data_IF_109141941238
#
_entry.id   IF_109141941238
#
_cell.length_a   1.000
_cell.length_b   1.000
_cell.length_c   1.000
_cell.angle_alpha   90.00
_cell.angle_beta   90.00
_cell.angle_gamma   90.00
#
_symmetry.space_group_name_H-M   'P 1'
#
loop_
_entity.id
_entity.type
_entity.pdbx_description
1 polymer ?
#
# COMPACT_ATOMS: atom_id res chain seq x y z
N UNK A 1 -15.62 -8.06 21.81
CA UNK A 1 -14.05 -7.51 20.62
C UNK A 1 -13.49 -6.44 21.05
N UNK A 2 -14.20 -5.21 20.75
CA UNK A 2 -13.60 -3.75 21.03
C UNK A 2 -13.44 -3.95 22.76
N UNK A 3 -14.46 -4.00 23.28
CA UNK A 3 -14.30 -3.84 24.52
C UNK A 3 -13.27 -4.63 25.53
N UNK A 4 -12.71 -5.40 25.21
CA UNK A 4 -11.54 -6.78 25.53
C UNK A 4 -9.83 -5.78 25.28
N UNK A 5 -10.31 -4.69 24.06
CA UNK A 5 -8.94 -4.43 23.65
C UNK A 5 -9.18 -2.85 24.29
N UNK A 6 -10.13 -2.31 25.03
CA UNK A 6 -10.68 -1.18 25.62
C UNK A 6 -10.11 -1.28 26.99
N UNK A 7 -10.86 -2.38 27.95
CA UNK A 7 -9.85 -2.69 28.75
C UNK A 7 -8.38 -3.23 28.94
N UNK A 8 -7.85 -4.14 28.02
CA UNK A 8 -6.28 -4.13 28.10
C UNK A 8 -5.45 -3.11 28.03
N UNK A 9 -5.86 -1.65 26.98
CA UNK A 9 -5.55 -0.68 26.95
C UNK A 9 -5.31 0.51 28.12
N UNK A 10 -6.69 0.50 28.97
CA UNK A 10 -7.25 1.36 30.11
C UNK A 10 -7.86 2.46 29.43
N UNK A 11 -8.72 2.05 28.39
CA UNK A 11 -9.24 3.57 27.00
C UNK A 11 -10.89 3.25 27.70
N UNK A 12 -11.15 4.78 27.80
CA UNK A 12 -12.91 5.14 27.63
C UNK A 12 -13.54 4.18 26.84
N UNK A 13 -14.88 3.50 27.50
CA UNK A 13 -15.48 2.59 26.83
C UNK A 13 -16.10 3.18 25.69
N UNK A 14 -16.03 4.73 25.61
CA UNK A 14 -16.78 5.15 24.15
C UNK A 14 -15.77 5.45 23.18
N UNK A 15 -14.90 4.86 23.26
CA UNK A 15 -14.10 5.19 22.13
C UNK A 15 -14.12 4.65 20.77
N UNK A 16 -14.38 5.27 19.64
CA UNK A 16 -14.56 4.38 19.13
C UNK A 16 -13.45 3.82 18.16
N UNK A 17 -13.56 3.04 17.23
CA UNK A 17 -12.05 2.19 16.45
C UNK A 17 -11.41 3.38 15.44
N UNK A 18 -11.87 4.23 15.40
CA UNK A 18 -11.15 4.86 14.66
C UNK A 18 -10.25 6.58 15.45
N UNK A 19 -10.35 6.82 16.53
CA UNK A 19 -10.11 7.25 17.53
C UNK A 19 -8.92 6.42 17.85
N UNK A 20 -8.96 4.82 18.46
CA UNK A 20 -8.12 4.35 18.50
C UNK A 20 -6.86 4.18 17.57
N UNK A 21 -7.29 4.18 16.52
CA UNK A 21 -6.23 3.82 14.97
C UNK A 21 -6.07 5.28 15.40
N UNK A 22 -6.36 6.41 15.05
CA UNK A 22 -5.60 7.86 15.47
C UNK A 22 -4.76 8.06 16.52
N UNK A 23 -4.97 7.51 17.91
CA UNK A 23 -4.29 7.48 19.45
C UNK A 23 -2.98 6.64 18.93
N UNK A 24 -2.96 5.60 18.40
CA UNK A 24 -1.95 4.28 17.89
C UNK A 24 -1.41 4.53 16.61
N UNK A 25 -1.23 5.27 15.51
CA UNK A 25 -1.19 5.29 14.41
C UNK A 25 0.88 5.50 14.66
N UNK A 26 1.62 6.25 15.80
CA UNK A 26 2.85 6.55 15.96
C UNK A 26 3.41 4.70 15.86
N UNK A 27 2.26 3.48 16.86
CA UNK A 27 2.94 2.68 17.09
C UNK A 27 2.74 1.68 15.63
N UNK A 28 1.47 2.19 14.88
CA UNK A 28 1.37 1.67 13.40
C UNK A 28 2.57 1.95 12.51
N UNK A 29 3.22 3.04 12.61
CA UNK A 29 3.97 3.62 11.29
C UNK A 29 5.17 2.60 12.06
N UNK A 30 5.86 2.72 13.27
CA UNK A 30 6.76 2.06 13.94
C UNK A 30 6.97 0.50 13.59
N UNK A 31 5.37 -0.33 13.63
CA UNK A 31 5.60 -1.79 13.82
C UNK A 31 5.99 -1.68 12.21
N UNK A 32 4.87 -0.97 11.35
CA UNK A 32 5.38 -1.58 9.77
C UNK A 32 6.94 -1.09 9.80
N UNK A 33 7.84 -0.08 10.42
CA UNK A 33 9.30 0.16 9.66
C UNK A 33 9.95 -0.94 10.52
N UNK A 34 9.57 -1.30 11.58
CA UNK A 34 10.62 -2.11 12.20
C UNK A 34 10.37 -3.60 11.28
N UNK A 35 9.53 -3.74 10.54
CA UNK A 35 9.53 -5.27 9.48
C UNK A 35 9.76 -5.19 8.12
N UNK A 36 9.56 -3.73 7.66
CA UNK A 36 10.50 -3.06 6.30
C UNK A 36 11.43 -2.71 6.28
N UNK A 37 11.94 -2.05 7.56
CA UNK A 37 13.36 -1.42 7.41
C UNK A 37 13.71 -0.69 7.08
N UNK A 38 12.87 0.37 6.53
CA UNK A 38 13.52 1.65 5.69
C UNK A 38 11.63 2.33 6.68
N UNK A 39 12.01 3.89 6.34
CA UNK A 39 10.79 5.02 6.71
C UNK A 39 9.99 4.72 6.21
N UNK A 40 8.45 4.91 6.90
CA UNK A 40 7.09 5.16 6.39
C UNK A 40 6.67 6.40 6.33
N UNK A 41 6.09 6.51 4.98
CA UNK A 41 5.57 7.64 4.83
C UNK A 41 3.86 7.96 5.40
N UNK A 42 3.49 8.72 6.16
CA UNK A 42 1.96 9.10 6.06
C UNK A 42 1.12 9.54 4.77
N UNK A 43 1.67 9.96 4.25
CA UNK A 43 0.81 10.52 2.84
C UNK A 43 0.45 9.26 1.68
N UNK A 44 1.20 8.46 1.50
CA UNK A 44 1.45 7.67 0.10
C UNK A 44 1.95 6.41 0.32
N UNK A 45 2.38 5.48 1.51
CA UNK A 45 2.81 4.65 1.46
C UNK A 45 1.32 3.29 1.60
N UNK A 46 1.40 2.22 0.32
CA UNK A 46 0.91 1.11 0.64
C UNK A 46 0.48 0.45 1.85
N UNK A 47 1.73 0.30 1.99
CA UNK A 47 2.25 -0.39 3.35
C UNK A 47 1.81 0.16 4.71
N UNK A 48 1.20 1.56 4.84
CA UNK A 48 0.20 2.09 5.68
C UNK A 48 -0.64 1.68 5.79
N UNK A 49 -0.79 1.59 3.93
CA UNK A 49 -3.08 1.41 4.32
C UNK A 49 -2.97 -0.53 4.69
N UNK A 50 -2.04 -1.23 4.59
CA UNK A 50 -1.89 -2.71 5.15
C UNK A 50 -1.75 -2.74 6.16
N UNK A 51 -0.65 -1.74 6.94
CA UNK A 51 -0.98 -2.24 8.13
C UNK A 51 -2.14 -1.45 8.97
N UNK A 52 -2.79 -0.70 8.59
CA UNK A 52 -3.82 -0.18 9.40
C UNK A 52 -5.00 -1.10 9.24
N UNK A 53 -5.67 -1.90 7.96
CA UNK A 53 -6.09 -2.78 7.96
C UNK A 53 -5.73 -4.29 9.10
N UNK A 54 -4.07 -4.51 8.77
CA UNK A 54 -3.87 -5.61 10.11
C UNK A 54 -4.29 -4.98 11.94
N UNK A 55 -3.88 -3.95 12.10
CA UNK A 55 -4.14 -3.19 13.51
C UNK A 55 -6.06 -3.53 13.56
N UNK A 56 -6.61 -2.96 12.22
CA UNK A 56 -8.22 -3.03 12.48
C UNK A 56 -8.23 -4.53 12.73
N UNK A 57 -7.93 -5.57 11.65
CA UNK A 57 -8.06 -7.08 12.46
C UNK A 57 -7.61 -7.56 13.49
N UNK A 58 -6.36 -6.96 14.16
CA UNK A 58 -6.18 -7.31 15.52
C UNK A 58 -6.95 -7.05 16.80
N UNK A 59 -7.78 -5.76 16.67
CA UNK A 59 -8.71 -5.19 17.26
C UNK A 59 -9.90 -6.45 17.41
N UNK A 60 -10.67 -6.98 15.91
CA UNK A 60 -11.51 -7.62 16.05
C UNK A 60 -11.10 -8.92 16.71
N UNK A 61 -9.91 -9.71 16.38
CA UNK A 61 -9.83 -10.52 17.05
C UNK A 61 -8.83 -10.98 18.27
N UNK A 62 -8.69 -9.75 18.52
CA UNK A 62 -8.13 -9.93 20.17
C UNK A 62 -9.00 -10.66 21.75
N UNK A 63 -7.94 -11.31 22.10
CA UNK A 63 -8.44 -12.34 23.28
C UNK A 63 -7.34 -11.80 24.43
N UNK A 64 -8.64 -11.65 25.76
CA UNK A 64 -7.40 -10.90 26.59
C UNK A 64 -6.45 -12.54 27.01
N UNK A 65 -7.12 -13.13 27.28
CA UNK A 65 -6.25 -14.37 27.67
C UNK A 65 -4.86 -14.62 26.70
N UNK A 66 -4.94 -14.54 25.70
CA UNK A 66 -3.68 -14.71 25.08
C UNK A 66 -2.59 -13.83 25.44
N UNK A 67 -2.47 -12.82 26.11
CA UNK A 67 -1.11 -11.80 26.32
C UNK A 67 -1.50 -10.09 25.83
N UNK A 68 -1.14 -9.35 26.18
CA UNK A 68 -1.21 -8.07 25.73
C UNK A 68 -1.74 -7.49 24.26
N UNK A 69 -2.67 -6.51 24.57
CA UNK A 69 -3.29 -6.04 22.84
C UNK A 69 -1.96 -5.87 21.74
N UNK A 70 -1.44 -5.02 22.20
CA UNK A 70 -0.41 -4.16 21.58
C UNK A 70 0.78 -4.95 20.93
N UNK A 71 1.07 -6.17 22.25
CA UNK A 71 2.26 -7.16 21.36
C UNK A 71 1.49 -8.31 20.01
N UNK A 72 0.27 -8.46 20.48
CA UNK A 72 -0.60 -9.49 19.62
C UNK A 72 -1.16 -8.38 18.01
N UNK A 73 -1.31 -7.03 18.15
CA UNK A 73 -1.39 -6.39 16.93
C UNK A 73 0.01 -5.74 16.33
N UNK A 74 0.84 -5.88 16.83
CA UNK A 74 1.97 -5.63 15.89
C UNK A 74 2.44 -6.81 15.67
N UNK A 75 2.37 -8.39 16.35
CA UNK A 75 2.42 -9.49 15.08
C UNK A 75 1.53 -9.36 13.60
N UNK A 76 0.21 -8.99 14.06
CA UNK A 76 -0.54 -9.02 12.78
C UNK A 76 -0.39 -8.11 11.92
N UNK A 77 -0.19 -6.92 12.44
CA UNK A 77 0.64 -6.11 11.29
C UNK A 77 1.83 -6.27 10.27
N UNK A 78 2.53 -7.06 11.54
CA UNK A 78 3.98 -7.33 10.39
C UNK A 78 3.76 -8.78 9.69
N UNK A 79 2.63 -9.64 9.88
CA UNK A 79 2.35 -10.78 9.37
C UNK A 79 1.81 -10.26 7.86
N UNK A 80 0.91 -9.04 8.02
CA UNK A 80 0.25 -8.61 6.75
C UNK A 80 1.19 -7.63 5.86
N UNK A 81 2.31 -6.54 6.36
CA UNK A 81 3.37 -6.34 5.77
C UNK A 81 3.79 -7.41 5.11
N UNK A 82 4.34 -8.91 5.92
CA UNK A 82 5.08 -9.47 5.43
C UNK A 82 4.65 -10.45 3.85
N UNK A 83 3.41 -10.60 4.16
CA UNK A 83 2.42 -11.19 3.59
C UNK A 83 2.33 -10.28 2.13
N UNK A 84 2.07 -8.38 2.10
CA UNK A 84 1.63 -8.04 1.22
C UNK A 84 3.38 -7.85 0.50
N UNK A 85 4.57 -7.49 1.39
CA UNK A 85 5.82 -7.73 0.39
C UNK A 85 6.02 -8.66 -0.72
N UNK A 86 5.78 -10.19 -0.02
CA UNK A 86 5.55 -11.36 -0.58
C UNK A 86 4.92 -11.33 -1.94
N UNK A 87 3.71 -10.80 -1.86
CA UNK A 87 2.94 -10.90 -2.97
C UNK A 87 3.75 -9.77 -4.15
N UNK A 88 4.20 -8.61 -3.56
CA UNK A 88 4.57 -7.33 -4.71
C UNK A 88 5.72 -8.19 -5.20
N UNK A 89 6.80 -8.54 -4.16
CA UNK A 89 7.93 -9.82 -5.05
C UNK A 89 7.42 -10.96 -5.76
N UNK A 90 6.52 -11.45 -5.81
CA UNK A 90 6.02 -12.27 -7.03
C UNK A 90 5.59 -11.44 -8.08
N UNK A 91 5.25 -10.05 -8.42
CA UNK A 91 4.90 -9.32 -9.49
C UNK A 91 6.47 -8.71 -9.92
N UNK A 92 7.11 -8.96 -8.86
CA UNK A 92 8.89 -7.89 -9.12
C UNK A 92 9.70 -9.22 -9.72
N UNK A 93 9.43 -10.10 -9.49
CA UNK A 93 10.19 -11.63 -9.46
C UNK A 93 10.05 -12.55 -10.53
N UNK A 94 9.63 -11.84 -11.50
CA UNK A 94 10.09 -12.21 -13.09
C UNK A 94 10.83 -11.53 -13.86
N UNK A 95 12.09 -11.41 -13.51
CA UNK A 95 12.99 -10.97 -14.76
C UNK A 95 13.04 -12.02 -15.92
N UNK A 96 13.02 -11.06 -17.28
CA UNK A 96 12.76 -12.14 -18.27
C UNK A 96 13.69 -12.79 -18.58
N UNK A 97 15.18 -12.86 -18.08
CA UNK A 97 16.41 -13.35 -17.94
C UNK A 97 16.13 -14.81 -17.15
N UNK A 98 15.46 -14.51 -15.46
CA UNK A 98 15.40 -15.48 -15.09
C UNK A 98 14.58 -16.74 -15.33
N UNK A 99 13.48 -16.36 -16.56
CA UNK A 99 12.83 -17.04 -17.24
C UNK A 99 13.64 -18.03 -18.34
N UNK A 100 14.77 -17.57 -18.67
CA UNK A 100 15.34 -17.91 -19.92
C UNK A 100 16.36 -18.89 -19.49
N UNK A 101 17.21 -18.37 -18.13
CA UNK A 101 18.02 -19.37 -17.25
C UNK A 101 17.17 -20.59 -17.24
N UNK A 102 16.16 -20.84 -17.03
CA UNK A 102 15.11 -21.63 -16.36
C UNK A 102 14.73 -23.24 -17.54
N UNK A 103 15.33 -22.63 -19.13
CA UNK A 103 15.10 -23.33 -20.04
C UNK A 103 13.63 -23.35 -20.87
N UNK A 104 13.04 -22.22 -20.05
CA UNK A 104 12.22 -22.35 -21.31
C UNK A 104 12.82 -21.55 -22.72
N UNK A 105 12.77 -22.56 -23.75
CA UNK A 105 12.68 -21.81 -24.95
C UNK A 105 11.69 -21.36 -25.21
N UNK A 106 12.03 -20.08 -25.04
CA UNK A 106 10.59 -19.20 -25.88
C UNK A 106 11.04 -19.17 -27.26
N UNK A 107 10.71 -20.14 -27.84
CA UNK A 107 10.31 -20.32 -29.24
C UNK A 107 9.52 -19.70 -30.02
N UNK A 108 9.47 -18.28 -30.32
CA UNK A 108 9.16 -16.99 -30.97
C UNK A 108 7.58 -17.69 -31.66
N UNK A 109 7.06 -18.72 -30.71
CA UNK A 109 5.72 -18.38 -31.59
C UNK A 109 4.54 -17.39 -30.36
N UNK A 110 4.26 -16.28 -30.82
CA UNK A 110 3.90 -15.41 -31.02
C UNK A 110 2.69 -16.11 -31.09
N UNK A 111 2.04 -16.64 -30.67
CA UNK A 111 0.30 -16.38 -30.15
C UNK A 111 0.44 -15.45 -29.19
N UNK A 112 0.10 -14.33 -30.08
CA UNK A 112 -0.87 -13.04 -29.73
C UNK A 112 -2.24 -14.10 -29.82
N UNK A 113 -2.75 -14.02 -28.73
CA UNK A 113 -4.53 -13.56 -28.53
C UNK A 113 -4.48 -13.01 -29.08
N UNK A 114 -5.41 -12.39 -30.63
CA UNK A 114 -5.46 -11.19 -31.00
C UNK A 114 -7.14 -10.78 -29.74
N UNK A 115 -6.13 -9.64 -28.61
CA UNK A 115 -7.04 -9.17 -27.83
C UNK A 115 -7.96 -8.46 -28.48
N UNK A 116 -9.38 -8.68 -28.03
CA UNK A 116 -10.38 -8.01 -29.08
C UNK A 116 -10.18 -6.13 -28.64
N UNK A 117 -9.55 -5.37 -28.51
CA UNK A 117 -9.06 -3.72 -28.48
C UNK A 117 -10.23 -2.99 -29.21
N UNK A 118 -11.50 -3.66 -29.54
CA UNK A 118 -12.75 -2.60 -29.51
C UNK A 118 -12.78 -2.32 -28.91
N UNK A 119 -13.25 -2.80 -27.72
CA UNK A 119 -13.97 -1.64 -26.69
C UNK A 119 -12.96 -0.82 -26.07
N UNK A 120 -11.47 -0.80 -26.11
CA UNK A 120 -10.74 -0.02 -25.55
C UNK A 120 -10.37 1.19 -26.73
N UNK A 121 -10.80 0.94 -28.09
CA UNK A 121 -10.44 1.78 -29.28
C UNK A 121 -12.07 2.82 -28.98
N UNK A 122 -12.96 2.21 -28.61
CA UNK A 122 -14.17 2.49 -28.53
C UNK A 122 -14.14 3.77 -27.06
N UNK A 123 -13.50 3.72 -26.26
CA UNK A 123 -13.53 3.92 -24.93
C UNK A 123 -12.39 5.60 -25.15
N UNK A 124 -11.40 5.01 -26.10
CA UNK A 124 -10.50 5.97 -26.03
C UNK A 124 -10.56 7.30 -27.58
N UNK A 125 -11.71 6.66 -28.39
CA UNK A 125 -12.53 7.99 -29.03
C UNK A 125 -13.47 8.42 -28.46
N UNK A 126 -14.54 8.02 -27.90
CA UNK A 126 -15.00 8.98 -26.52
C UNK A 126 -14.72 9.73 -26.27
N UNK A 127 -13.47 9.42 -25.70
CA UNK A 127 -12.81 10.30 -24.66
C UNK A 127 -12.21 11.18 -25.22
N UNK A 128 -11.69 11.33 -26.41
CA UNK A 128 -11.34 12.20 -28.13
C UNK A 128 -12.20 12.90 -28.05
N UNK A 129 -13.62 12.71 -28.04
CA UNK A 129 -14.87 13.93 -28.70
C UNK A 129 -15.42 14.35 -27.58
N UNK A 130 -15.28 13.88 -26.27
CA UNK A 130 -15.61 14.51 -24.93
C UNK A 130 -14.16 15.57 -24.37
N UNK A 131 -13.22 15.29 -24.71
CA UNK A 131 -12.21 16.22 -24.42
C UNK A 131 -12.02 17.79 -25.19
N UNK A 132 -12.14 17.14 -27.21
CA UNK A 132 -12.24 18.20 -27.83
C UNK A 132 -13.46 18.82 -27.54
N UNK A 133 -14.53 18.59 -26.78
CA UNK A 133 -15.91 19.58 -26.23
C UNK A 133 -15.12 20.58 -25.29
N UNK A 134 -14.03 20.34 -24.91
CA UNK A 134 -13.56 21.67 -23.62
C UNK A 134 -12.66 22.30 -24.63
N UNK A 135 -12.76 21.84 -25.76
CA UNK A 135 -11.28 22.89 -26.84
C UNK A 135 -9.98 22.60 -26.61
N UNK A 136 -9.32 21.23 -26.41
CA UNK A 136 -8.22 20.85 -25.91
C UNK A 136 -8.51 19.82 -26.73
N UNK A 137 -6.77 19.17 -27.24
CA UNK A 137 -6.67 17.99 -27.59
C UNK A 137 -5.42 17.10 -26.43
N UNK A 138 -5.37 15.88 -26.79
CA UNK A 138 -4.80 15.23 -25.90
C UNK A 138 -2.77 15.65 -25.94
N UNK A 139 -2.57 16.11 -27.31
CA UNK A 139 -1.32 16.77 -27.39
C UNK A 139 -1.58 18.03 -26.19
N UNK A 140 -2.67 18.80 -26.44
CA UNK A 140 -2.62 19.97 -25.51
C UNK A 140 -2.39 19.38 -23.83
N UNK A 141 -3.45 18.24 -23.39
CA UNK A 141 -3.02 17.80 -22.50
C UNK A 141 -1.89 17.33 -22.01
N UNK A 142 -1.15 16.72 -22.89
CA UNK A 142 0.41 16.01 -22.75
C UNK A 142 1.91 17.39 -22.81
N UNK A 143 1.31 18.29 -23.23
CA UNK A 143 2.48 19.69 -23.29
C UNK A 143 1.56 20.66 -21.89
N UNK A 144 0.63 20.82 -21.28
CA UNK A 144 0.28 21.13 -19.92
C UNK A 144 0.39 20.69 -18.79
N UNK A 145 0.15 19.49 -18.34
CA UNK A 145 0.70 18.30 -17.47
C UNK A 145 2.03 18.73 -17.01
N UNK A 146 1.58 19.00 -15.62
CA UNK A 146 3.05 19.76 -14.71
C UNK A 146 4.15 18.28 -15.16
N UNK A 147 5.07 18.89 -15.85
CA UNK A 147 6.17 17.69 -15.84
C UNK A 147 6.92 18.09 -14.40
N UNK A 148 6.95 16.74 -13.58
CA UNK A 148 7.32 16.30 -12.18
C UNK A 148 8.71 17.43 -12.32
N UNK A 149 9.35 18.35 -11.62
CA UNK A 149 10.51 18.58 -11.36
C UNK A 149 10.26 18.04 -9.94
N UNK A 150 11.35 16.81 -9.80
CA UNK A 150 11.93 16.06 -9.05
C UNK A 150 11.44 17.25 -7.68
N UNK A 151 10.48 16.87 -6.76
CA UNK A 151 10.45 17.42 -5.44
C UNK A 151 11.51 16.86 -4.54
N UNK A 152 12.42 16.87 -4.59
CA UNK A 152 13.36 16.66 -3.36
C UNK A 152 13.44 18.47 -3.10
N UNK A 153 12.16 18.28 -2.61
CA UNK A 153 11.91 19.36 -1.29
C UNK A 153 11.52 18.30 0.21
N UNK A 154 12.69 18.97 0.94
CA UNK A 154 12.76 18.26 2.27
C UNK A 154 11.84 19.13 2.79
N UNK A 155 10.88 18.85 2.89
CA UNK A 155 9.30 18.96 4.19
C UNK A 155 9.39 18.28 4.84
N UNK A 156 10.15 18.37 6.34
CA UNK A 156 9.97 17.88 7.59
C UNK A 156 8.85 17.48 8.19
N UNK A 157 8.47 16.07 7.62
CA UNK A 157 7.95 15.32 8.65
C UNK A 157 8.62 14.69 9.66
N UNK A 158 8.66 15.14 10.78
CA UNK A 158 9.38 15.50 11.87
C UNK A 158 8.51 14.35 13.09
N UNK A 159 9.42 12.89 12.70
CA UNK A 159 8.69 12.02 13.69
C UNK A 159 10.29 11.27 13.80
N UNK A 160 11.02 11.49 14.65
CA UNK A 160 12.31 11.03 15.17
C UNK A 160 11.99 9.66 15.92
N UNK A 161 12.09 8.69 15.83
CA UNK A 161 12.53 7.42 16.12
C UNK A 161 13.86 6.89 15.75
N UNK A 162 14.83 7.27 16.07
CA UNK A 162 16.45 6.70 15.97
C UNK A 162 16.18 6.00 16.90
N UNK A 163 16.65 4.72 16.17
CA UNK A 163 17.14 3.25 17.16
C UNK A 163 18.76 3.22 16.75
N UNK A 164 19.46 4.16 17.60
CA UNK A 164 21.20 2.95 17.32
C UNK A 164 21.34 1.74 17.76
N UNK A 165 21.71 0.90 16.55
CA UNK A 165 22.50 0.20 17.36
C UNK A 165 23.36 -0.62 16.03
#
# INVERSE_FOLDING_TARGET
MLECVLVDLNVDKNTDVNELIKKHMPFIIKSISDVTGRYVSCENDEELSVGLLGFHEAIERYDNEKGHFLSYAKLVIGSRIKNYLKGENRHQHSSLDELVDKGLDIKDEYFEPKEDNSILIEEINKLKIEISSFGFTFEDLVNEAPKQQATSNEEKCNYLIRRDK
#
